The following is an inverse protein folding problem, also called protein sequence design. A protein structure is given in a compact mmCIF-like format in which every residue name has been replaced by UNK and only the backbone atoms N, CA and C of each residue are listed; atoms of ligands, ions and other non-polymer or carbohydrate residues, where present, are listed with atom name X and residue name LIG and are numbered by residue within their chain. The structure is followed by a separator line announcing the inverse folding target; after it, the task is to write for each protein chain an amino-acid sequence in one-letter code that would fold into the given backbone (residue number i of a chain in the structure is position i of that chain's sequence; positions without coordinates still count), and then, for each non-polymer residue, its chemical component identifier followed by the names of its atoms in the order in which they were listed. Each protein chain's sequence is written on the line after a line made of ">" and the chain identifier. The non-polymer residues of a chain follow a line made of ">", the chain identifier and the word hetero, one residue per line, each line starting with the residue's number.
data_IF_446986193029
#
_entry.id   IF_446986193029
#
_cell.length_a   1.000
_cell.length_b   1.000
_cell.length_c   1.000
_cell.angle_alpha   90.00
_cell.angle_beta   90.00
_cell.angle_gamma   90.00
#
_symmetry.space_group_name_H-M   'P 1'
#
loop_
_entity.id
_entity.type
_entity.pdbx_description
1 polymer ?
#
# COMPACT_ATOMS: atom_id res chain seq x y z
N UNK A 1 14.86 6.89 -7.56
CA UNK A 1 15.77 5.74 -7.64
C UNK A 1 15.49 5.73 -9.50
N UNK A 2 16.71 5.05 -10.43
CA UNK A 2 16.44 4.67 -11.88
C UNK A 2 15.58 3.40 -11.80
N UNK A 3 14.89 3.94 -12.80
CA UNK A 3 13.63 2.82 -13.03
C UNK A 3 14.05 1.50 -13.05
N UNK A 4 15.41 1.53 -14.63
CA UNK A 4 15.83 0.39 -14.46
C UNK A 4 16.31 -0.39 -13.34
N UNK A 5 17.58 0.46 -12.72
CA UNK A 5 17.82 -0.32 -11.60
C UNK A 5 16.77 -0.56 -10.65
N UNK A 6 15.78 -0.21 -10.15
CA UNK A 6 14.69 -0.88 -9.69
C UNK A 6 14.17 -1.92 -10.07
N UNK A 7 13.68 -2.13 -11.44
CA UNK A 7 13.23 -3.94 -11.72
C UNK A 7 14.46 -3.98 -12.29
N UNK A 8 15.90 -4.18 -12.12
CA UNK A 8 16.68 -5.12 -12.27
C UNK A 8 16.94 -5.71 -10.86
N UNK A 9 17.20 -4.84 -9.95
CA UNK A 9 17.12 -5.00 -8.25
C UNK A 9 15.91 -6.28 -7.92
N UNK A 10 14.68 -5.66 -8.61
CA UNK A 10 13.45 -6.48 -8.26
C UNK A 10 13.79 -8.09 -8.43
N UNK A 11 13.97 -8.27 -9.64
CA UNK A 11 14.52 -9.15 -10.78
C UNK A 11 15.47 -10.06 -9.74
N UNK A 12 16.40 -9.29 -8.96
CA UNK A 12 17.54 -10.26 -8.36
C UNK A 12 16.51 -10.76 -6.61
N UNK A 13 15.79 -9.54 -6.97
CA UNK A 13 15.28 -10.26 -5.18
C UNK A 13 16.07 -8.93 -4.59
N UNK A 14 16.67 -8.08 -4.42
CA UNK A 14 17.58 -7.39 -3.86
C UNK A 14 16.82 -5.83 -3.79
N UNK A 15 15.70 -5.76 -4.73
CA UNK A 15 14.62 -4.66 -4.18
C UNK A 15 14.19 -4.08 -2.73
N UNK A 16 14.66 -3.77 -2.06
CA UNK A 16 14.12 -3.56 -0.44
C UNK A 16 13.10 -2.42 -0.48
N UNK A 17 12.93 -1.57 -1.62
CA UNK A 17 12.09 -0.27 -1.81
C UNK A 17 10.74 -0.31 -2.98
N UNK A 18 11.18 -2.45 -3.29
CA UNK A 18 9.72 -2.39 -4.23
C UNK A 18 8.72 -1.50 -4.67
N UNK A 19 8.12 -0.91 -3.19
CA UNK A 19 6.97 -0.06 -3.30
C UNK A 19 7.06 1.57 -3.93
N UNK A 20 7.99 1.93 -4.22
CA UNK A 20 8.58 3.42 -5.09
C UNK A 20 8.43 2.97 -6.52
N UNK A 21 8.64 1.76 -6.40
CA UNK A 21 8.42 1.37 -7.91
C UNK A 21 7.03 0.90 -8.71
N UNK A 22 6.75 -0.32 -7.98
CA UNK A 22 5.15 -0.84 -8.17
C UNK A 22 4.29 -0.27 -7.67
N UNK A 23 3.06 -0.31 -8.06
CA UNK A 23 1.78 0.44 -7.01
C UNK A 23 1.30 1.72 -8.21
N UNK A 24 0.88 2.15 -7.35
CA UNK A 24 0.24 3.78 -8.31
C UNK A 24 1.20 4.62 -7.55
N UNK A 25 1.35 5.34 -8.50
CA UNK A 25 2.48 6.34 -8.23
C UNK A 25 1.80 7.72 -8.89
N UNK A 26 1.88 9.09 -7.83
CA UNK A 26 1.65 10.61 -8.73
C UNK A 26 3.12 10.71 -9.52
N UNK A 27 2.75 11.14 -10.55
CA UNK A 27 3.99 11.39 -11.95
C UNK A 27 3.37 13.05 -13.03
N UNK A 28 4.46 13.49 -13.30
CA UNK A 28 4.57 14.17 -14.21
C UNK A 28 5.25 13.42 -15.31
N UNK A 29 4.34 12.92 -16.92
CA UNK A 29 4.91 12.95 -18.16
C UNK A 29 4.59 13.87 -19.29
N UNK A 30 5.70 13.97 -19.74
CA UNK A 30 5.68 14.56 -21.38
C UNK A 30 4.34 16.39 -20.82
N UNK A 31 4.61 16.85 -19.25
CA UNK A 31 4.26 18.01 -18.78
C UNK A 31 2.41 17.89 -18.54
N UNK A 32 2.26 16.23 -18.71
CA UNK A 32 0.76 16.20 -18.52
C UNK A 32 0.68 15.35 -16.35
N UNK A 33 -0.05 15.78 -15.63
CA UNK A 33 0.02 15.41 -14.16
C UNK A 33 -1.00 14.05 -14.33
N UNK A 34 -0.64 13.25 -14.00
CA UNK A 34 -1.68 11.81 -13.37
C UNK A 34 -0.82 10.67 -12.48
N UNK A 35 -1.22 9.83 -12.76
CA UNK A 35 -0.74 8.51 -12.37
C UNK A 35 0.01 7.78 -13.20
N UNK A 36 1.02 6.84 -12.55
CA UNK A 36 1.46 5.98 -13.53
C UNK A 36 1.23 4.74 -12.51
N UNK A 37 0.56 3.59 -13.05
CA UNK A 37 0.63 2.31 -12.50
C UNK A 37 1.37 1.34 -12.88
N UNK A 38 1.82 0.71 -11.89
CA UNK A 38 2.71 -0.70 -12.65
C UNK A 38 2.58 -2.28 -11.35
N UNK A 39 1.94 -2.91 -11.96
CA UNK A 39 1.79 -4.14 -11.31
C UNK A 39 2.57 -5.48 -11.82
N UNK A 40 2.95 -6.46 -11.89
CA UNK A 40 3.91 -7.11 -11.71
C UNK A 40 2.87 -8.43 -12.04
N UNK A 41 3.09 -9.22 -13.12
CA UNK A 41 1.92 -10.00 -13.67
C UNK A 41 2.52 -11.21 -15.23
N UNK A 42 3.98 -11.29 -14.90
CA UNK A 42 4.44 -11.79 -16.19
C UNK A 42 3.83 -13.26 -17.37
N UNK A 43 2.67 -13.67 -16.17
CA UNK A 43 2.33 -14.60 -17.35
C UNK A 43 0.95 -14.24 -17.74
N UNK A 44 0.80 -13.43 -17.77
CA UNK A 44 -1.32 -12.90 -18.07
C UNK A 44 -0.73 -12.21 -19.07
N UNK A 45 -2.43 -12.66 -20.07
CA UNK A 45 -2.07 -12.37 -21.83
C UNK A 45 -2.11 -10.44 -21.82
N UNK A 46 -2.88 -10.15 -21.04
CA UNK A 46 -3.16 -8.89 -20.95
C UNK A 46 -3.44 -8.37 -19.48
N UNK A 47 -3.49 -7.06 -19.24
CA UNK A 47 -3.53 -6.38 -18.44
C UNK A 47 -4.22 -5.27 -18.58
N UNK A 48 -5.13 -4.57 -17.45
CA UNK A 48 -5.97 -3.40 -18.22
C UNK A 48 -5.88 -2.68 -17.21
N UNK A 49 -6.21 -1.65 -16.79
CA UNK A 49 -6.87 -0.35 -15.58
C UNK A 49 -7.51 -0.49 -15.81
N UNK A 50 -8.45 -0.53 -14.61
CA UNK A 50 -9.73 -0.19 -14.16
C UNK A 50 -10.27 0.68 -13.24
N UNK A 51 -11.44 1.34 -12.90
CA UNK A 51 -11.41 2.38 -12.10
C UNK A 51 -13.09 2.82 -12.20
N UNK A 52 -12.66 3.58 -11.05
CA UNK A 52 -14.21 5.04 -11.16
C UNK A 52 -14.01 6.04 -12.49
N UNK A 53 -12.63 6.14 -12.53
CA UNK A 53 -12.45 7.13 -14.06
C UNK A 53 -12.78 6.35 -15.46
N UNK A 54 -12.41 4.73 -15.53
CA UNK A 54 -12.83 4.40 -16.52
C UNK A 54 -14.75 3.94 -16.63
N UNK A 55 -15.20 4.12 -15.81
CA UNK A 55 -16.72 3.41 -15.48
C UNK A 55 -15.94 2.00 -15.41
N UNK A 56 -15.35 1.02 -14.98
CA UNK A 56 -14.71 -0.14 -14.72
C UNK A 56 -14.25 -0.08 -16.11
N UNK A 57 -15.09 -1.73 -16.48
CA UNK A 57 -14.57 -2.35 -17.64
C UNK A 57 -15.44 -1.65 -18.81
N UNK A 58 -15.96 -0.32 -18.89
CA UNK A 58 -16.71 -0.26 -20.03
C UNK A 58 -15.46 0.48 -21.09
N UNK A 59 -14.52 1.49 -20.00
CA UNK A 59 -13.34 2.48 -20.98
C UNK A 59 -12.35 1.96 -20.41
N UNK A 60 -11.67 0.78 -20.34
CA UNK A 60 -10.40 -0.54 -19.51
C UNK A 60 -9.58 0.80 -20.40
N UNK A 61 -8.44 0.79 -19.80
CA UNK A 61 -6.99 1.23 -19.65
C UNK A 61 -6.21 0.07 -20.53
N UNK A 62 -5.55 -0.68 -21.29
CA UNK A 62 -4.70 -1.28 -21.83
C UNK A 62 -2.89 -0.52 -21.57
N UNK A 63 -2.49 -2.16 -20.31
CA UNK A 63 -0.88 -1.55 -20.02
C UNK A 63 -0.14 -2.14 -20.97
N UNK A 64 0.46 -1.62 -20.84
CA UNK A 64 2.13 -2.12 -21.81
C UNK A 64 2.77 -3.31 -20.71
N UNK A 65 3.22 -4.59 -21.52
CA UNK A 65 4.33 -5.23 -20.83
C UNK A 65 6.28 -5.07 -21.07
N UNK A 66 6.15 -5.15 -20.08
CA UNK A 66 7.51 -4.99 -20.33
C UNK A 66 8.34 -6.28 -20.31
N UNK A 67 10.10 -6.33 -20.90
CA UNK A 67 10.50 -7.57 -20.51
C UNK A 67 10.44 -8.68 -19.61
N UNK A 68 10.85 -7.82 -18.22
CA UNK A 68 10.53 -8.24 -17.11
C UNK A 68 9.23 -8.62 -16.46
N UNK A 69 7.84 -8.62 -17.30
CA UNK A 69 6.80 -8.90 -16.94
C UNK A 69 5.93 -7.98 -16.01
N UNK A 70 6.62 -7.01 -15.88
CA UNK A 70 6.05 -5.87 -15.63
C UNK A 70 4.88 -5.25 -16.40
N UNK A 71 3.49 -4.82 -16.04
CA UNK A 71 2.96 -3.90 -16.60
C UNK A 71 2.54 -2.88 -16.34
N UNK A 72 2.74 -1.94 -17.25
CA UNK A 72 2.71 -0.28 -16.94
C UNK A 72 1.82 0.26 -17.73
N UNK A 73 0.98 1.63 -16.94
CA UNK A 73 0.44 2.35 -17.58
C UNK A 73 0.08 3.88 -17.09
N UNK A 74 0.42 4.86 -17.89
CA UNK A 74 0.01 6.26 -17.40
C UNK A 74 -1.20 6.83 -17.69
N UNK A 75 -1.79 7.33 -17.04
CA UNK A 75 -2.97 8.30 -17.31
C UNK A 75 -2.98 9.28 -16.89
N UNK A 76 -3.84 10.59 -16.98
CA UNK A 76 -4.13 11.74 -16.32
C UNK A 76 -5.52 11.73 -15.94
N UNK A 77 -6.88 10.75 -16.46
CA UNK A 77 -7.84 10.81 -16.14
C UNK A 77 -8.09 10.47 -14.67
N UNK A 78 -7.30 9.41 -13.84
CA UNK A 78 -7.44 9.06 -12.62
C UNK A 78 -7.00 10.23 -11.52
N UNK A 79 -7.68 10.17 -10.35
CA UNK A 79 -7.62 11.40 -9.33
C UNK A 79 -8.02 10.51 -7.79
N UNK A 80 -6.87 11.31 -6.77
CA UNK A 80 -6.79 11.01 -5.97
C UNK A 80 -8.33 10.45 -5.17
N UNK A 81 -7.72 9.53 -4.43
CA UNK A 81 -9.67 8.64 -3.61
C UNK A 81 -10.62 7.82 -4.25
N UNK A 82 -9.92 8.23 -5.95
CA UNK A 82 -10.66 6.97 -6.75
C UNK A 82 -10.83 5.53 -6.41
N UNK A 83 -11.51 4.44 -6.57
CA UNK A 83 -11.20 3.64 -6.46
C UNK A 83 -10.68 2.45 -7.74
N UNK A 84 -9.50 1.91 -7.51
CA UNK A 84 -9.27 1.09 -8.91
C UNK A 84 -8.97 -0.33 -8.75
N UNK A 85 -8.76 -1.35 -10.02
CA UNK A 85 -8.15 -2.61 -10.04
C UNK A 85 -7.77 -2.58 -11.18
N UNK A 86 -6.96 -3.96 -11.27
CA UNK A 86 -6.34 -4.93 -12.36
C UNK A 86 -7.27 -5.01 -13.24
N UNK A 87 -7.72 -5.26 -14.14
CA UNK A 87 -8.50 -6.58 -14.99
C UNK A 87 -7.73 -7.24 -15.61
N UNK A 88 -7.38 -8.68 -15.47
CA UNK A 88 -6.01 -9.57 -16.31
C UNK A 88 -6.68 -10.40 -17.06
N UNK A 89 -5.97 -10.68 -18.23
CA UNK A 89 -6.45 -11.86 -18.91
C UNK A 89 -5.32 -12.55 -18.86
N UNK A 90 -5.79 -14.39 -18.07
CA UNK A 90 -4.33 -15.08 -17.97
C UNK A 90 -3.88 -15.44 -18.50
N UNK A 91 -3.41 -16.63 -18.60
CA UNK A 91 -2.60 -17.77 -19.99
C UNK A 91 -3.98 -18.47 -20.17
N UNK A 92 -4.73 -19.02 -20.07
CA UNK A 92 -6.14 -19.50 -20.10
C UNK A 92 -7.33 -18.92 -20.35
N UNK A 93 -7.08 -17.80 -20.97
CA UNK A 93 -8.11 -16.85 -21.35
C UNK A 93 -9.59 -16.19 -20.58
N UNK A 94 -8.83 -17.27 -19.38
CA UNK A 94 -10.01 -16.51 -18.08
C UNK A 94 -9.61 -14.99 -17.63
N UNK A 95 -10.47 -13.93 -17.42
CA UNK A 95 -10.25 -12.59 -16.84
C UNK A 95 -10.67 -12.61 -15.82
N UNK A 96 -10.18 -11.67 -14.70
CA UNK A 96 -10.68 -11.29 -13.55
C UNK A 96 -10.21 -9.83 -13.13
N UNK A 97 -10.64 -9.61 -12.24
CA UNK A 97 -10.43 -8.17 -11.14
C UNK A 97 -9.53 -8.75 -10.35
N UNK A 98 -8.18 -7.56 -10.15
CA UNK A 98 -7.24 -8.59 -8.92
C UNK A 98 -7.21 -6.87 -7.99
N UNK A 99 -7.12 -7.01 -6.92
CA UNK A 99 -6.70 -5.80 -6.12
C UNK A 99 -5.22 -5.20 -6.45
N UNK A 100 -4.62 -4.10 -6.33
CA UNK A 100 -3.40 -3.66 -6.62
C UNK A 100 -2.32 -4.74 -5.27
N UNK A 101 -1.44 -5.31 -5.42
CA UNK A 101 -0.81 -5.88 -4.42
C UNK A 101 -0.08 -4.59 -3.49
N UNK A 102 0.46 -3.65 -4.51
CA UNK A 102 1.63 -2.57 -3.40
C UNK A 102 0.23 -1.18 -3.23
N UNK A 103 -0.85 -1.18 -3.32
CA UNK A 103 -1.64 -0.19 -2.79
C UNK A 103 -1.40 0.03 -1.24
N UNK A 104 -1.50 1.31 -1.17
CA UNK A 104 -1.45 1.90 -0.05
C UNK A 104 -2.34 1.87 1.12
N UNK A 105 -3.49 1.79 0.33
CA UNK A 105 -5.16 1.59 1.02
C UNK A 105 -5.53 1.00 0.21
N UNK A 106 -6.84 0.40 0.58
CA UNK A 106 -7.81 -0.32 0.43
C UNK A 106 -8.85 0.53 0.79
N UNK A 107 -10.23 -0.38 0.14
CA UNK A 107 -11.71 -0.28 0.68
C UNK A 107 -11.84 -1.05 2.00
N UNK A 108 -12.63 -0.37 2.71
CA UNK A 108 -13.19 -0.78 3.50
C UNK A 108 -14.06 -2.33 3.50
N UNK A 109 -14.10 -3.24 4.03
CA UNK A 109 -15.00 -4.59 4.09
C UNK A 109 -15.98 -4.54 3.93
N UNK A 110 -17.07 -4.99 2.99
CA UNK A 110 -16.45 -6.07 1.84
C UNK A 110 -15.97 -5.91 0.79
N UNK A 111 -15.34 -4.16 0.57
CA UNK A 111 -15.07 -3.94 -0.83
C UNK A 111 -13.62 -4.14 -0.80
N UNK A 112 -13.07 -4.68 -2.04
CA UNK A 112 -11.80 -5.13 -2.90
C UNK A 112 -10.76 -4.50 -3.63
N UNK A 113 -11.01 -3.15 -3.84
CA UNK A 113 -10.35 -1.85 -4.65
C UNK A 113 -9.37 -1.46 -4.14
N UNK A 114 -8.05 -0.93 -4.73
CA UNK A 114 -7.66 -0.19 -4.02
C UNK A 114 -7.95 1.25 -4.08
N UNK A 115 -7.85 1.91 -3.00
CA UNK A 115 -7.78 3.40 -2.97
C UNK A 115 -6.50 4.33 -3.36
N UNK A 116 -6.90 4.94 -4.48
CA UNK A 116 -5.74 5.87 -5.29
C UNK A 116 -5.25 6.91 -3.57
N UNK A 117 -4.13 6.70 -3.10
CA UNK A 117 -3.77 7.61 -2.23
C UNK A 117 -2.64 8.21 -2.18
N UNK A 118 -2.03 9.33 -1.74
CA UNK A 118 -1.11 9.93 -1.79
C UNK A 118 -0.67 9.54 -0.48
N UNK A 119 0.50 9.40 -0.49
CA UNK A 119 1.29 9.40 1.63
C UNK A 119 1.46 10.98 1.43
N UNK A 120 1.22 11.90 1.81
CA UNK A 120 1.75 13.18 2.93
C UNK A 120 2.88 13.04 3.63
N UNK A 121 3.71 13.46 3.31
CA UNK A 121 5.08 13.71 3.89
C UNK A 121 4.84 13.90 6.00
N UNK A 122 5.04 13.08 6.82
CA UNK A 122 4.87 13.08 7.44
C UNK A 122 6.34 13.37 8.63
N UNK A 123 6.05 14.79 9.31
CA UNK A 123 7.11 14.89 10.54
C UNK A 123 7.13 14.35 11.45
N UNK A 124 7.74 13.04 11.86
CA UNK A 124 7.99 12.43 13.19
C UNK A 124 8.81 12.79 14.02
N UNK A 125 8.69 12.86 15.02
CA UNK A 125 8.70 13.30 16.22
C UNK A 125 9.93 11.88 17.23
N UNK A 126 9.80 11.20 16.84
CA UNK A 126 10.24 10.06 17.77
C UNK A 126 11.55 9.78 17.72
N UNK A 127 12.69 10.53 17.12
CA UNK A 127 13.94 10.88 17.37
C UNK A 127 14.72 10.17 18.28
N UNK A 128 14.71 10.63 19.36
CA UNK A 128 14.75 10.36 21.20
C UNK A 128 14.79 9.28 20.94
N UNK A 129 13.49 8.36 20.79
CA UNK A 129 13.23 6.93 20.91
C UNK A 129 14.13 5.59 20.27
N UNK A 130 14.23 6.22 18.91
CA UNK A 130 15.20 5.79 17.57
C UNK A 130 16.34 6.12 18.01
N UNK A 131 16.93 7.08 18.34
CA UNK A 131 18.59 7.09 18.98
C UNK A 131 18.85 5.53 20.20
N UNK A 132 17.84 6.12 21.31
CA UNK A 132 18.03 5.07 22.54
C UNK A 132 17.95 4.31 21.75
N UNK A 133 16.90 3.11 20.94
CA UNK A 133 16.83 1.79 20.56
C UNK A 133 18.22 1.66 19.69
N UNK A 134 18.99 2.11 19.07
CA UNK A 134 20.01 2.10 18.66
C UNK A 134 21.37 1.27 19.30
N UNK A 135 21.21 2.20 20.61
CA UNK A 135 22.31 2.25 21.48
C UNK A 135 21.99 1.29 22.64
N UNK A 136 21.19 0.27 22.58
CA UNK A 136 21.19 -0.49 23.52
C UNK A 136 20.28 -2.08 22.93
N UNK A 137 21.27 -2.81 22.65
CA UNK A 137 20.36 -4.00 22.55
C UNK A 137 19.51 -4.64 23.28
N UNK A 138 18.21 -5.33 22.20
CA UNK A 138 17.39 -5.77 23.05
C UNK A 138 17.12 -6.50 24.10
N UNK A 139 18.52 -7.74 24.31
CA UNK A 139 18.58 -8.77 25.15
C UNK A 139 18.70 -8.14 26.50
N UNK A 140 19.42 -6.62 26.41
CA UNK A 140 19.70 -6.11 27.71
C UNK A 140 18.47 -5.40 28.56
N UNK A 141 17.74 -5.93 27.84
CA UNK A 141 16.05 -4.80 28.54
C UNK A 141 14.93 -5.24 28.92
N UNK A 142 14.04 -5.17 29.46
CA UNK A 142 13.36 -5.58 30.32
C UNK A 142 11.87 -5.44 29.23
N UNK A 143 11.75 -6.70 28.70
CA UNK A 143 10.42 -6.78 27.66
C UNK A 143 9.34 -7.56 28.23
N UNK A 144 8.55 -6.36 28.10
CA UNK A 144 7.11 -7.17 28.98
C UNK A 144 5.88 -6.70 27.67
N UNK A 145 5.49 -7.60 27.14
CA UNK A 145 4.57 -7.17 25.78
C UNK A 145 3.16 -7.57 26.24
N UNK A 146 2.29 -6.41 25.39
CA UNK A 146 1.19 -6.69 25.51
C UNK A 146 0.34 -6.91 24.42
N UNK A 147 0.32 -8.14 24.19
CA UNK A 147 -0.12 -8.82 22.63
C UNK A 147 -2.09 -7.84 22.67
N UNK A 148 -2.07 -7.43 21.78
CA UNK A 148 -3.50 -7.08 20.92
C UNK A 148 -3.94 -7.19 20.32
N UNK A 149 -5.33 -7.16 19.99
CA UNK A 149 -5.80 -7.43 18.27
C UNK A 149 -6.50 -5.97 18.49
N UNK A 150 -6.18 -5.03 17.75
CA UNK A 150 -6.71 -3.61 17.07
C UNK A 150 -8.00 -3.76 16.96
N UNK A 151 -8.94 -4.63 16.34
CA UNK A 151 -10.23 -4.41 15.89
C UNK A 151 -11.21 -4.77 17.01
N UNK A 152 -10.30 -5.87 18.35
CA UNK A 152 -11.62 -6.28 19.43
C UNK A 152 -11.17 -5.73 20.56
N UNK A 153 -10.07 -5.12 20.61
CA UNK A 153 -9.82 -4.16 21.83
C UNK A 153 -10.71 -3.29 23.14
N UNK A 154 -11.34 -2.67 21.99
CA UNK A 154 -12.03 -1.85 22.09
C UNK A 154 -13.17 -1.24 21.12
N UNK A 155 -14.30 -0.96 21.47
CA UNK A 155 -15.67 -0.59 20.30
C UNK A 155 -16.07 1.02 20.55
N UNK A 156 -16.76 0.67 19.55
CA UNK A 156 -17.75 2.48 19.99
C UNK A 156 -19.24 1.69 20.18
N UNK A 157 -19.89 2.84 20.57
CA UNK A 157 -21.50 2.55 20.86
C UNK A 157 -22.15 1.56 20.35
N UNK A 158 -21.57 1.98 18.46
CA UNK A 158 -22.05 1.42 17.25
C UNK A 158 -21.55 0.07 17.04
N UNK A 159 -20.86 -0.61 18.05
CA UNK A 159 -20.37 -2.15 17.66
C UNK A 159 -18.85 -1.62 16.68
N UNK A 160 -18.54 -0.48 16.16
CA UNK A 160 -17.52 -0.47 15.21
C UNK A 160 -16.25 -0.25 15.97
N UNK A 161 -15.30 -1.15 15.51
CA UNK A 161 -13.76 -1.25 16.23
C UNK A 161 -13.00 0.24 16.55
N UNK A 162 -12.59 0.51 17.35
CA UNK A 162 -11.98 1.62 17.23
C UNK A 162 -10.86 2.10 16.08
N UNK A 163 -10.60 3.39 15.88
CA UNK A 163 -9.80 3.52 14.71
C UNK A 163 -8.50 4.18 15.72
N UNK A 164 -7.39 3.88 14.78
CA UNK A 164 -6.07 4.40 15.65
C UNK A 164 -6.07 5.60 15.94
N UNK A 165 -6.82 6.60 15.44
CA UNK A 165 -6.70 7.56 16.62
C UNK A 165 -7.52 8.13 18.31
N UNK A 166 -8.41 6.54 18.18
CA UNK A 166 -8.95 6.45 19.36
C UNK A 166 -8.09 5.50 20.67
N UNK A 167 -7.68 4.52 19.96
CA UNK A 167 -6.47 3.67 20.09
C UNK A 167 -5.07 4.33 20.39
N UNK A 168 -4.71 5.62 19.75
CA UNK A 168 -3.84 6.55 20.55
C UNK A 168 -4.33 6.94 21.56
N UNK A 169 -5.45 7.59 21.51
CA UNK A 169 -5.79 8.02 22.95
C UNK A 169 -5.92 7.22 23.78
N UNK A 170 -6.56 6.31 23.71
CA UNK A 170 -6.96 5.51 25.09
C UNK A 170 -6.20 4.47 25.37
N UNK A 171 -5.65 3.37 24.21
CA UNK A 171 -4.52 2.45 24.35
C UNK A 171 -3.09 2.46 24.78
N UNK A 172 -2.72 3.83 24.82
CA UNK A 172 -1.18 4.23 24.63
C UNK A 172 -1.42 4.62 25.70
N UNK A 173 -2.12 5.27 27.06
CA UNK A 173 -2.26 5.83 28.11
C UNK A 173 -1.99 4.86 29.13
N UNK A 174 -2.95 3.87 28.63
CA UNK A 174 -3.51 2.35 29.87
C UNK A 174 -2.12 1.49 29.55
N UNK A 175 -1.44 1.44 28.43
CA UNK A 175 0.13 0.22 28.52
C UNK A 175 0.80 0.79 29.40
N UNK A 176 1.23 2.91 29.24
CA UNK A 176 2.05 3.42 29.81
C UNK A 176 2.17 3.09 31.71
N UNK A 177 0.58 3.24 31.68
CA UNK A 177 -0.13 3.19 33.67
C UNK A 177 0.27 2.05 33.87
N UNK A 178 -0.04 0.80 32.74
CA UNK A 178 0.36 -0.90 33.33
C UNK A 178 1.62 -1.41 33.04
N UNK A 179 2.76 -0.43 32.84
CA UNK A 179 3.94 -0.33 32.84
C UNK A 179 4.68 -1.49 31.59
N UNK A 180 3.70 -1.46 30.85
CA UNK A 180 4.05 -2.29 29.54
C UNK A 180 5.05 -1.89 28.64
N UNK A 181 6.44 -2.68 28.25
CA UNK A 181 7.61 -1.79 27.33
C UNK A 181 7.14 -2.14 26.14
N UNK A 182 6.27 -2.76 25.22
CA UNK A 182 6.17 -2.99 24.02
C UNK A 182 4.71 -3.63 23.92
N UNK A 183 4.05 -3.46 22.75
CA UNK A 183 2.52 -3.84 22.30
C UNK A 183 2.62 -4.24 20.67
#
# INVERSE_FOLDING_TARGET
>A
MDKREALHTFMTGENFHLQHYLGAHREELNGEYGYTFRVWAPNAQAVHLVGDFTNWVENQIPMERNEFGVWEVFTSLAHEGQIYKYHITRANGHQLMKIDPLAVRYEARPGTGAILTEIPEKKWKDGLWLARRKRLSFEERPVNIYEAHAGSWKRNPDGSPYSFAQLKDELIPYLVEMNYTHI
#
